data_IF_458991316494
#
_entry.id   IF_458991316494
#
_cell.length_a   1.000
_cell.length_b   1.000
_cell.length_c   1.000
_cell.angle_alpha   90.00
_cell.angle_beta   90.00
_cell.angle_gamma   90.00
#
_symmetry.space_group_name_H-M   'P 1'
#
loop_
_entity.id
_entity.type
_entity.pdbx_description
1 polymer ?
#
# COMPACT_ATOMS: atom_id res chain seq x y z
N UNK A 1 1.32 4.75 36.89
CA UNK A 1 2.70 4.47 36.60
C UNK A 1 2.42 4.18 35.22
N UNK A 2 2.97 4.74 33.87
CA UNK A 2 2.36 3.97 32.57
C UNK A 2 3.90 2.91 32.27
N UNK A 3 3.63 2.01 31.47
CA UNK A 3 4.80 1.51 30.56
C UNK A 3 4.49 1.64 29.35
N UNK A 4 6.18 1.86 29.13
CA UNK A 4 6.87 2.51 27.84
C UNK A 4 6.27 1.00 26.99
N UNK A 5 5.45 1.32 26.13
CA UNK A 5 5.71 -0.41 25.16
C UNK A 5 6.81 0.27 24.10
N UNK A 6 7.67 -1.00 24.24
CA UNK A 6 8.69 -0.80 23.15
C UNK A 6 8.02 -1.66 21.17
N UNK A 7 7.87 -0.96 20.68
CA UNK A 7 7.34 -0.78 19.40
C UNK A 7 8.95 -2.06 18.54
N UNK A 8 9.04 -3.04 18.72
CA UNK A 8 10.15 -4.30 18.20
C UNK A 8 9.48 -4.04 16.18
N UNK A 9 10.29 -3.76 15.94
CA UNK A 9 9.48 -4.46 14.15
C UNK A 9 9.14 -5.66 13.80
N UNK A 10 8.10 -5.90 13.54
CA UNK A 10 7.02 -6.91 13.45
C UNK A 10 8.00 -7.50 11.98
N UNK A 11 8.33 -9.35 12.65
CA UNK A 11 8.86 -10.28 11.37
C UNK A 11 7.51 -11.21 10.59
N UNK A 12 6.48 -10.46 11.05
CA UNK A 12 5.64 -11.35 10.34
C UNK A 12 4.95 -10.87 8.94
N UNK A 13 5.04 -12.16 8.22
CA UNK A 13 4.72 -11.94 6.76
C UNK A 13 3.54 -10.68 6.49
N UNK A 14 3.94 -9.74 5.44
CA UNK A 14 3.08 -9.11 5.34
C UNK A 14 1.84 -9.67 4.75
N UNK A 15 0.20 -9.54 4.99
CA UNK A 15 -0.62 -10.17 4.87
C UNK A 15 -0.89 -10.57 3.17
N UNK A 16 -1.10 -11.96 3.12
CA UNK A 16 -1.57 -12.34 1.27
C UNK A 16 -2.72 -11.18 0.93
N UNK A 17 -3.46 -10.51 1.58
CA UNK A 17 -4.21 -9.24 1.03
C UNK A 17 -2.99 -8.03 0.43
N UNK A 18 -1.98 -7.73 1.15
CA UNK A 18 -0.96 -7.13 0.19
C UNK A 18 -0.70 -7.42 -0.99
N UNK A 19 0.16 -8.65 -1.19
CA UNK A 19 0.20 -9.57 -2.50
C UNK A 19 -0.88 -9.62 -3.26
N UNK A 20 -1.94 -9.49 -2.82
CA UNK A 20 -3.28 -9.67 -3.79
C UNK A 20 -3.27 -8.54 -4.40
N UNK A 21 -3.94 -6.93 -3.29
CA UNK A 21 -3.42 -5.92 -3.88
C UNK A 21 -2.21 -5.30 -4.92
N UNK A 22 -1.43 -5.55 -4.61
CA UNK A 22 0.00 -5.46 -5.60
C UNK A 22 -0.04 -6.27 -6.89
N UNK A 23 -0.67 -7.57 -7.27
CA UNK A 23 -1.16 -8.37 -8.18
C UNK A 23 -2.67 -7.43 -8.81
N UNK A 24 -3.18 -7.12 -8.39
CA UNK A 24 -3.92 -5.82 -9.45
C UNK A 24 -3.45 -4.97 -9.60
N UNK A 25 -2.43 -4.09 -9.35
CA UNK A 25 -1.40 -2.83 -9.43
C UNK A 25 -0.75 -2.86 -10.68
N UNK A 26 -0.16 -4.49 -10.26
CA UNK A 26 0.45 -5.09 -11.54
C UNK A 26 -0.42 -5.47 -12.60
N UNK A 27 -1.44 -5.88 -12.25
CA UNK A 27 -2.56 -6.02 -13.46
C UNK A 27 -3.12 -4.48 -14.71
N UNK A 28 -3.19 -3.58 -13.08
CA UNK A 28 -3.38 -2.05 -13.56
C UNK A 28 -2.12 -1.67 -14.85
N UNK A 29 -0.99 -2.13 -14.29
CA UNK A 29 0.16 -1.38 -15.05
C UNK A 29 0.25 -1.40 -16.20
N UNK A 30 0.41 -2.81 -16.58
CA UNK A 30 0.20 -3.53 -17.92
C UNK A 30 -1.08 -2.88 -19.02
N UNK A 31 -2.16 -2.98 -18.29
CA UNK A 31 -3.42 -2.22 -19.26
C UNK A 31 -3.15 -0.45 -19.12
N UNK A 32 -2.60 -0.07 -18.64
CA UNK A 32 -2.84 1.23 -18.84
C UNK A 32 -1.24 1.52 -19.52
N UNK A 33 0.02 1.13 -19.27
CA UNK A 33 1.26 1.37 -19.82
C UNK A 33 1.50 0.88 -21.05
N UNK A 34 1.06 -0.61 -21.63
CA UNK A 34 1.68 -1.19 -22.73
C UNK A 34 0.62 -0.64 -23.61
N UNK A 35 -0.54 -0.07 -23.81
CA UNK A 35 -1.34 0.72 -24.77
C UNK A 35 -0.87 2.27 -25.10
N UNK A 36 0.44 2.38 -23.78
CA UNK A 36 0.94 3.80 -23.74
C UNK A 36 2.26 3.76 -25.10
N UNK A 37 2.54 2.48 -25.40
CA UNK A 37 3.74 3.04 -26.58
C UNK A 37 4.96 1.94 -25.36
N UNK A 38 4.74 2.11 -23.97
CA UNK A 38 6.03 0.99 -22.90
C UNK A 38 5.90 -0.30 -23.82
N UNK A 39 7.52 -1.05 -23.79
CA UNK A 39 7.80 -1.82 -23.40
C UNK A 39 7.31 -2.94 -22.75
N UNK A 40 6.79 -4.02 -22.95
CA UNK A 40 6.71 -5.03 -21.34
C UNK A 40 7.56 -5.06 -20.41
N UNK A 41 9.27 -5.13 -20.54
CA UNK A 41 10.22 -5.01 -20.39
C UNK A 41 10.40 -3.93 -19.57
N UNK A 42 9.84 -2.74 -20.07
CA UNK A 42 9.95 -1.26 -19.16
C UNK A 42 8.83 -1.02 -17.93
N UNK A 43 8.10 -2.11 -17.88
CA UNK A 43 6.53 -2.02 -17.43
C UNK A 43 7.18 -3.43 -16.07
N UNK A 44 7.78 -4.37 -16.38
CA UNK A 44 8.73 -5.10 -15.82
C UNK A 44 9.47 -4.43 -14.39
N UNK A 45 10.31 -3.76 -15.25
CA UNK A 45 11.87 -2.79 -14.79
C UNK A 45 10.68 -2.12 -13.14
N UNK A 46 9.99 -1.27 -13.93
CA UNK A 46 9.16 -0.10 -13.34
C UNK A 46 8.55 -1.21 -11.84
N UNK A 47 7.81 -2.28 -12.23
CA UNK A 47 7.23 -3.05 -11.19
C UNK A 47 8.35 -3.70 -10.12
N UNK A 48 9.26 -3.97 -10.67
CA UNK A 48 10.21 -4.96 -9.70
C UNK A 48 10.76 -3.62 -8.69
N UNK A 49 10.64 -2.63 -9.11
CA UNK A 49 11.76 -1.15 -8.49
C UNK A 49 10.65 -1.10 -7.51
N UNK A 50 9.34 -0.92 -7.74
CA UNK A 50 8.04 -0.21 -7.18
C UNK A 50 7.65 -1.47 -6.34
N UNK A 51 7.50 -2.40 -6.10
CA UNK A 51 7.31 -3.44 -5.28
C UNK A 51 7.81 -3.38 -3.69
N UNK A 52 8.80 -2.91 -3.60
CA UNK A 52 9.51 -2.84 -2.32
C UNK A 52 8.78 -1.58 -1.88
N UNK A 53 8.69 -0.47 -2.53
CA UNK A 53 8.09 0.38 -2.13
C UNK A 53 6.92 0.44 -1.30
N UNK A 54 6.09 0.09 -2.66
CA UNK A 54 4.20 -0.60 -2.18
C UNK A 54 4.40 -1.02 -0.70
N UNK A 55 5.40 -2.36 -0.53
CA UNK A 55 5.30 -3.19 0.75
C UNK A 55 5.55 -1.95 2.10
N UNK A 56 6.69 -1.20 1.57
CA UNK A 56 7.14 -0.49 2.47
C UNK A 56 5.91 0.85 3.17
N UNK A 57 5.16 1.21 2.54
CA UNK A 57 3.83 1.84 3.07
C UNK A 57 2.86 0.98 3.66
N UNK A 58 2.73 -0.30 3.58
CA UNK A 58 1.74 -1.02 4.15
C UNK A 58 1.91 -0.61 5.77
N UNK A 59 1.18 -0.30 6.49
CA UNK A 59 1.63 -0.51 7.87
C UNK A 59 1.49 -1.42 8.43
N UNK A 60 2.29 -1.97 9.26
CA UNK A 60 1.90 -2.61 10.41
C UNK A 60 0.75 -2.91 10.95
N UNK A 61 0.18 -3.69 11.03
CA UNK A 61 -0.95 -4.34 11.46
C UNK A 61 -1.49 -3.55 12.93
N UNK A 62 -2.66 -2.20 12.68
CA UNK A 62 -2.98 -1.13 13.66
C UNK A 62 -3.86 -1.97 14.59
N UNK A 63 -4.17 -2.64 15.67
CA UNK A 63 -4.94 -3.00 16.58
C UNK A 63 -5.59 -1.92 17.26
N UNK A 64 -6.64 -2.09 16.38
CA UNK A 64 -7.71 -1.00 17.07
C UNK A 64 -8.07 -1.94 17.99
N UNK A 65 -8.33 -1.15 19.26
CA UNK A 65 -9.08 -1.48 20.28
C UNK A 65 -10.21 -2.70 20.08
N UNK A 66 -9.72 -4.10 20.98
CA UNK A 66 -10.56 -5.21 21.08
C UNK A 66 -12.26 -4.74 21.81
N UNK A 67 -13.18 -4.78 21.17
CA UNK A 67 -14.40 -4.33 21.91
C UNK A 67 -14.51 -5.43 22.18
N UNK A 68 -14.88 -5.70 23.86
CA UNK A 68 -15.50 -7.25 23.55
C UNK A 68 -16.80 -7.18 23.86
N UNK A 69 -17.66 -8.36 22.87
CA UNK A 69 -18.69 -8.27 23.06
C UNK A 69 -20.07 -8.35 24.30
N UNK A 70 -19.10 -8.34 25.94
CA UNK A 70 -20.24 -7.98 26.98
C UNK A 70 -20.25 -6.04 27.10
N UNK A 71 -19.56 -5.39 26.24
CA UNK A 71 -19.42 -3.63 26.52
C UNK A 71 -20.86 -3.55 25.88
N UNK A 72 -21.81 -2.52 26.91
CA UNK A 72 -23.17 -1.98 26.79
C UNK A 72 -23.16 -1.12 25.83
N UNK A 73 -21.99 -0.71 25.27
CA UNK A 73 -22.22 0.23 23.72
C UNK A 73 -21.25 -0.68 22.59
N UNK A 74 -21.67 -2.16 22.68
CA UNK A 74 -20.87 -2.52 21.41
C UNK A 74 -20.82 -2.52 20.22
N UNK A 75 -22.32 -1.97 19.39
CA UNK A 75 -22.32 -1.88 18.44
C UNK A 75 -21.82 -0.24 18.01
N UNK A 76 -22.11 0.21 18.89
CA UNK A 76 -21.73 2.12 18.58
C UNK A 76 -20.43 1.76 18.38
N UNK A 77 -19.24 1.47 19.62
CA UNK A 77 -18.05 1.08 19.72
C UNK A 77 -17.39 1.11 18.47
N UNK A 78 -18.38 -0.57 17.61
CA UNK A 78 -17.99 -1.28 16.46
C UNK A 78 -17.88 -0.58 15.48
N UNK A 79 -19.18 0.41 15.43
CA UNK A 79 -19.54 1.72 14.18
C UNK A 79 -18.14 2.37 14.34
N UNK A 80 -17.55 3.03 15.20
CA UNK A 80 -16.59 3.90 15.34
C UNK A 80 -15.19 3.24 15.06
N UNK A 81 -14.93 1.99 15.46
CA UNK A 81 -13.90 1.07 15.20
C UNK A 81 -13.77 0.40 13.27
N UNK A 82 -14.87 0.36 13.03
CA UNK A 82 -14.96 0.29 11.64
C UNK A 82 -14.71 1.74 10.63
N UNK A 83 -15.60 2.72 11.17
CA UNK A 83 -15.05 4.06 10.60
C UNK A 83 -13.73 4.41 10.38
N UNK A 84 -13.20 4.04 11.70
CA UNK A 84 -11.47 4.90 11.87
C UNK A 84 -10.96 3.40 10.78
N UNK A 85 -11.35 1.75 11.03
CA UNK A 85 -10.50 1.25 9.43
C UNK A 85 -10.28 1.99 7.96
N UNK A 86 -12.19 2.02 8.04
CA UNK A 86 -11.89 2.71 6.85
C UNK A 86 -11.34 4.12 6.32
N UNK A 87 -10.99 4.79 6.85
CA UNK A 87 -10.76 5.95 7.15
C UNK A 87 -8.63 5.97 6.68
N UNK A 88 -8.24 5.19 7.51
CA UNK A 88 -7.04 4.10 7.47
C UNK A 88 -6.84 3.67 6.48
N UNK A 89 -7.55 2.94 5.71
CA UNK A 89 -7.52 1.93 4.83
C UNK A 89 -7.41 3.16 3.77
N UNK A 90 -8.48 4.13 3.16
CA UNK A 90 -8.21 5.44 2.29
C UNK A 90 -7.32 6.22 2.12
N UNK A 91 -6.93 6.68 3.55
CA UNK A 91 -5.67 7.16 3.81
C UNK A 91 -4.42 6.25 3.25
N UNK A 92 -3.77 4.91 3.37
CA UNK A 92 -3.34 4.68 2.91
C UNK A 92 -3.21 3.83 1.19
N UNK A 93 -4.43 3.86 0.82
CA UNK A 93 -4.51 3.72 -0.42
C UNK A 93 -4.29 4.79 -1.18
N UNK A 94 -4.95 6.18 -0.88
CA UNK A 94 -4.55 7.54 -1.67
C UNK A 94 -3.02 8.06 -1.41
N UNK A 95 -2.37 7.14 -0.25
CA UNK A 95 -0.95 7.65 -0.42
C UNK A 95 -0.22 6.83 -1.30
N UNK A 96 -0.69 5.25 -1.29
CA UNK A 96 -0.02 4.27 -2.59
C UNK A 96 0.17 4.67 -3.48
N UNK A 97 -1.54 5.31 -4.31
CA UNK A 97 -1.68 5.96 -5.37
C UNK A 97 -0.94 6.94 -5.80
N UNK A 98 -0.73 7.61 -4.95
CA UNK A 98 0.09 9.06 -5.13
C UNK A 98 1.52 8.88 -5.65
N UNK A 99 2.09 7.81 -4.62
CA UNK A 99 3.82 7.45 -4.60
C UNK A 99 3.51 6.37 -6.08
N UNK A 100 2.42 5.72 -6.39
CA UNK A 100 2.56 5.37 -7.42
C UNK A 100 2.94 5.50 -9.07
N UNK A 101 2.02 7.03 -8.64
CA UNK A 101 2.14 8.14 -9.93
C UNK A 101 3.39 8.67 -10.14
N UNK A 102 4.32 9.22 -9.05
CA UNK A 102 5.55 9.89 -9.08
C UNK A 102 6.41 9.33 -9.07
N UNK A 103 6.31 7.64 -8.63
CA UNK A 103 7.56 6.82 -9.35
C UNK A 103 7.25 6.67 -10.17
N UNK A 104 6.39 6.05 -10.96
CA UNK A 104 6.07 5.91 -12.71
C UNK A 104 6.23 6.56 -13.33
N UNK A 105 5.86 8.27 -12.94
CA UNK A 105 6.77 9.45 -13.86
C UNK A 105 7.95 9.75 -13.83
N UNK A 106 8.97 9.23 -12.43
CA UNK A 106 9.97 9.63 -12.64
C UNK A 106 10.90 8.20 -13.42
N UNK A 107 10.35 7.45 -13.26
CA UNK A 107 11.06 6.31 -13.69
C UNK A 107 10.93 6.28 -15.26
N UNK A 108 9.46 7.01 -15.74
CA UNK A 108 9.44 7.00 -17.75
C UNK A 108 10.64 8.44 -17.96
N UNK A 109 10.42 9.90 -16.77
CA UNK A 109 11.50 10.69 -17.02
C UNK A 109 13.09 10.46 -17.46
N UNK A 110 13.47 9.50 -16.20
CA UNK A 110 15.26 9.08 -16.46
C UNK A 110 14.96 7.60 -17.43
N UNK A 111 13.83 7.21 -18.19
CA UNK A 111 14.56 6.26 -19.31
C UNK A 111 14.66 7.02 -20.75
N UNK A 112 13.64 7.81 -20.69
CA UNK A 112 13.32 8.95 -21.96
C UNK A 112 15.14 10.01 -21.81
N UNK A 113 15.42 10.15 -20.83
CA UNK A 113 16.78 10.58 -20.74
C UNK A 113 17.58 10.12 -21.21
N UNK A 114 17.84 8.29 -20.59
CA UNK A 114 18.66 8.09 -21.07
C UNK A 114 18.96 7.82 -22.62
N UNK A 115 17.66 7.76 -23.00
CA UNK A 115 17.36 7.75 -24.57
C UNK A 115 18.19 8.73 -25.53
N UNK A 116 18.61 9.68 -24.65
CA UNK A 116 19.07 10.81 -25.62
C UNK A 116 20.44 10.90 -25.73
N UNK A 117 21.34 9.95 -24.91
CA UNK A 117 22.87 9.84 -25.26
C UNK A 117 23.09 8.47 -26.04
#
# INVERSE_FOLDING_TARGET
MGELIEFKPRKEPLSEVAHEIFTEMRGFAYKRLMPGGLSQSLVDEFLAEFEPIFFSMIPPSITLLTIKDDDPNYDEHMKVVSDAQKQINDYVLGVIYKTYHREMRYFVEKQLSLAKD
#
